data_IF_886683237241
#
_entry.id   IF_886683237241
#
_cell.length_a   1.000
_cell.length_b   1.000
_cell.length_c   1.000
_cell.angle_alpha   90.00
_cell.angle_beta   90.00
_cell.angle_gamma   90.00
#
_symmetry.space_group_name_H-M   'P 1'
#
loop_
_entity.id
_entity.type
_entity.pdbx_description
1 polymer ?
#
# COMPACT_ATOMS: atom_id res chain seq x y z
N UNK A 1 -38.64 -52.06 43.57
CA UNK A 1 -37.81 -51.09 42.90
C UNK A 1 -37.84 -50.35 41.79
N UNK A 2 -38.63 -50.01 41.40
CA UNK A 2 -38.40 -49.33 39.62
C UNK A 2 -37.49 -47.92 39.94
N UNK A 3 -36.89 -47.45 39.30
CA UNK A 3 -36.70 -45.76 39.17
C UNK A 3 -37.11 -45.26 37.79
N UNK A 4 -37.78 -45.19 37.47
CA UNK A 4 -38.47 -44.51 36.01
C UNK A 4 -37.08 -43.21 35.95
N UNK A 5 -36.21 -43.25 34.71
CA UNK A 5 -36.23 -42.41 33.83
C UNK A 5 -36.01 -40.93 34.12
N UNK A 6 -34.97 -40.01 34.11
CA UNK A 6 -34.13 -39.64 33.36
C UNK A 6 -35.08 -38.74 32.33
N UNK A 7 -35.80 -37.88 32.66
CA UNK A 7 -36.67 -37.30 31.28
C UNK A 7 -36.89 -35.58 32.29
N UNK A 8 -35.90 -34.71 31.85
CA UNK A 8 -35.34 -33.88 32.60
C UNK A 8 -33.92 -32.90 31.76
N UNK A 9 -33.33 -33.59 30.93
CA UNK A 9 -31.89 -33.00 30.13
C UNK A 9 -31.91 -32.89 28.95
N UNK A 10 -33.55 -32.84 28.07
CA UNK A 10 -33.34 -32.54 26.97
C UNK A 10 -33.33 -30.79 26.36
N UNK A 11 -32.68 -30.23 27.23
CA UNK A 11 -32.44 -29.04 26.89
C UNK A 11 -31.34 -28.89 26.57
N UNK A 12 -30.77 -30.24 25.34
CA UNK A 12 -29.36 -30.45 24.90
C UNK A 12 -29.52 -29.07 24.53
N UNK A 13 -28.70 -27.84 25.00
CA UNK A 13 -27.63 -27.13 24.38
C UNK A 13 -27.79 -27.26 22.95
N UNK A 14 -28.61 -26.71 22.26
CA UNK A 14 -28.42 -26.24 20.88
C UNK A 14 -28.17 -24.66 21.41
N UNK A 15 -26.55 -24.68 22.34
CA UNK A 15 -25.31 -23.79 21.97
C UNK A 15 -25.20 -24.31 20.36
N UNK A 16 -25.34 -23.16 19.54
CA UNK A 16 -24.73 -23.19 18.18
C UNK A 16 -23.63 -22.48 18.40
N UNK A 17 -22.73 -23.45 18.35
CA UNK A 17 -20.64 -23.24 18.47
C UNK A 17 -21.02 -22.25 16.92
N UNK A 18 -21.33 -21.66 17.03
CA UNK A 18 -20.72 -20.37 15.76
C UNK A 18 -19.38 -20.50 15.95
N UNK A 19 -18.93 -21.36 15.53
CA UNK A 19 -17.13 -21.58 15.01
C UNK A 19 -16.82 -20.07 13.95
N UNK A 20 -16.33 -19.19 14.94
CA UNK A 20 -16.09 -17.70 14.07
C UNK A 20 -14.73 -18.47 13.81
N UNK A 21 -14.67 -19.04 12.53
CA UNK A 21 -13.42 -19.24 11.52
C UNK A 21 -13.09 -17.91 11.44
N UNK A 22 -12.52 -17.29 11.60
CA UNK A 22 -11.48 -16.30 11.62
C UNK A 22 -10.60 -16.29 10.41
N UNK A 23 -11.00 -16.09 9.24
CA UNK A 23 -9.95 -16.40 7.75
C UNK A 23 -9.28 -15.64 7.90
N UNK A 24 -7.97 -16.25 8.61
CA UNK A 24 -6.95 -15.68 8.33
C UNK A 24 -6.59 -14.49 7.04
N UNK A 25 -6.91 -13.09 6.57
CA UNK A 25 -6.46 -12.76 5.35
C UNK A 25 -4.76 -12.91 4.89
N UNK A 26 -4.68 -13.31 4.10
CA UNK A 26 -3.30 -13.69 4.16
C UNK A 26 -1.91 -12.47 3.79
N UNK A 27 -1.30 -12.32 4.24
CA UNK A 27 -0.05 -10.97 4.14
C UNK A 27 0.33 -11.21 2.79
N UNK A 28 0.82 -10.24 2.32
CA UNK A 28 1.51 -9.83 0.94
C UNK A 28 2.77 -8.88 1.11
N UNK A 29 3.73 -9.64 0.49
CA UNK A 29 5.00 -8.56 0.36
C UNK A 29 4.71 -7.78 -0.79
N UNK A 30 4.92 -6.34 -0.82
CA UNK A 30 4.89 -5.18 -1.35
C UNK A 30 6.04 -4.38 -1.74
N UNK A 31 6.45 -4.24 -2.93
CA UNK A 31 7.54 -3.80 -3.42
C UNK A 31 7.36 -2.89 -4.48
N UNK A 32 7.72 -1.41 -3.52
CA UNK A 32 6.85 -0.48 -4.27
C UNK A 32 8.70 0.47 -4.61
N UNK A 33 8.55 0.50 -6.17
CA UNK A 33 9.70 1.50 -6.52
C UNK A 33 9.34 2.79 -7.06
N UNK A 34 9.98 3.72 -6.67
CA UNK A 34 9.68 4.94 -6.93
C UNK A 34 10.63 5.83 -7.86
N UNK A 35 10.47 6.33 -9.13
CA UNK A 35 11.44 7.05 -9.75
C UNK A 35 10.91 8.55 -10.02
N UNK A 36 12.51 8.86 -9.09
CA UNK A 36 12.39 10.81 -9.38
C UNK A 36 12.80 10.84 -10.34
N UNK A 37 12.05 11.91 -11.26
CA UNK A 37 12.46 12.36 -12.82
C UNK A 37 13.98 13.40 -12.55
N UNK A 38 14.36 13.39 -13.63
CA UNK A 38 15.50 14.68 -13.57
C UNK A 38 15.49 15.41 -13.96
N UNK A 39 14.36 16.18 -14.01
CA UNK A 39 14.08 17.30 -13.99
C UNK A 39 15.08 18.37 -13.37
N UNK A 40 15.58 19.58 -13.47
CA UNK A 40 16.39 20.49 -12.55
C UNK A 40 15.89 20.64 -11.44
N UNK A 41 16.23 20.44 -9.70
CA UNK A 41 15.76 20.55 -8.72
C UNK A 41 14.72 19.44 -8.28
N UNK A 42 14.91 18.42 -9.27
CA UNK A 42 14.00 17.38 -9.17
C UNK A 42 13.29 16.54 -7.75
N UNK A 43 14.70 16.44 -6.69
CA UNK A 43 14.69 15.75 -5.39
C UNK A 43 13.77 16.59 -4.64
N UNK A 44 13.59 15.82 -3.00
CA UNK A 44 13.34 16.10 -2.12
C UNK A 44 13.59 15.58 -0.85
N UNK A 45 14.04 16.31 0.27
CA UNK A 45 13.56 15.74 1.67
C UNK A 45 12.56 15.91 2.75
N UNK A 46 10.99 15.82 2.00
CA UNK A 46 10.25 15.83 2.56
C UNK A 46 9.61 14.18 2.23
N UNK A 47 8.94 14.09 3.78
CA UNK A 47 8.32 12.54 4.08
C UNK A 47 7.31 12.21 3.26
N UNK A 48 7.77 11.38 2.41
CA UNK A 48 6.54 10.68 1.06
C UNK A 48 5.42 9.62 1.78
N UNK A 49 4.34 9.73 1.28
CA UNK A 49 3.35 8.89 1.57
C UNK A 49 2.19 8.50 0.61
N UNK A 50 2.34 6.75 0.42
CA UNK A 50 2.06 6.03 -0.55
C UNK A 50 0.42 5.55 0.08
N UNK A 51 -0.89 6.06 -1.14
CA UNK A 51 -1.72 4.99 -0.26
C UNK A 51 -2.21 4.35 -2.09
N UNK A 52 -2.33 2.72 -1.81
CA UNK A 52 -2.51 1.79 -2.93
C UNK A 52 -3.80 1.23 -2.94
N UNK A 53 -4.73 1.53 -3.83
CA UNK A 53 -6.02 0.76 -3.51
C UNK A 53 -6.50 0.13 -4.62
N UNK A 54 -7.39 -1.32 -4.30
CA UNK A 54 -7.80 -1.97 -5.59
C UNK A 54 -9.27 -1.35 -6.18
N UNK A 55 -9.56 -2.17 -7.17
CA UNK A 55 -11.00 -1.68 -8.14
C UNK A 55 -12.32 -1.40 -6.87
N UNK A 56 -12.01 -2.04 -5.75
CA UNK A 56 -13.05 -2.46 -4.42
C UNK A 56 -13.05 -1.38 -4.00
N UNK A 57 -12.13 -0.27 -3.84
CA UNK A 57 -11.69 0.88 -2.24
C UNK A 57 -11.20 0.49 -1.39
N UNK A 58 -10.37 -1.26 -1.41
CA UNK A 58 -9.88 -1.62 0.14
C UNK A 58 -8.38 -1.08 -0.58
N UNK A 59 -7.70 -0.58 0.70
CA UNK A 59 -6.61 0.38 0.57
C UNK A 59 -5.14 -0.17 1.83
N UNK A 60 -4.00 -0.21 1.22
CA UNK A 60 -3.03 0.25 2.32
C UNK A 60 -2.58 1.66 2.23
N UNK A 61 -2.60 2.11 3.25
CA UNK A 61 -2.09 3.56 3.48
C UNK A 61 -1.05 3.61 4.61
N UNK A 62 0.31 3.81 3.75
CA UNK A 62 1.83 3.98 4.51
C UNK A 62 1.93 5.96 4.26
N UNK A 63 1.65 6.18 5.65
CA UNK A 63 2.29 7.43 5.67
C UNK A 63 3.90 7.83 5.70
N UNK A 64 4.95 7.37 5.32
CA UNK A 64 5.81 7.10 5.39
C UNK A 64 6.95 6.44 4.71
N UNK A 65 6.85 5.79 3.63
CA UNK A 65 7.25 4.97 3.07
C UNK A 65 8.82 4.75 3.18
N UNK A 66 9.40 5.24 3.68
CA UNK A 66 11.43 5.19 3.91
C UNK A 66 11.19 4.32 5.26
N UNK A 67 10.24 4.42 6.48
CA UNK A 67 10.36 4.13 7.31
C UNK A 67 9.70 3.08 7.10
N UNK A 68 8.48 2.42 6.29
CA UNK A 68 8.15 1.61 6.49
C UNK A 68 8.43 0.43 5.81
N UNK A 69 9.69 0.88 4.66
CA UNK A 69 10.23 -0.32 3.93
C UNK A 69 11.46 0.15 3.60
N UNK A 70 12.06 1.51 3.49
CA UNK A 70 13.15 1.85 3.20
C UNK A 70 14.43 0.28 3.24
N UNK A 71 15.49 -0.01 1.95
CA UNK A 71 15.60 -0.81 1.87
C UNK A 71 17.22 -0.52 1.68
N UNK A 72 18.24 0.67 1.36
CA UNK A 72 19.11 1.19 0.95
C UNK A 72 20.08 1.36 1.72
N UNK A 73 19.72 1.05 3.19
CA UNK A 73 21.07 1.33 4.53
C UNK A 73 20.85 2.60 5.20
N UNK A 74 21.55 2.59 5.91
CA UNK A 74 21.24 3.60 6.62
C UNK A 74 22.47 5.05 6.15
N UNK A 75 21.59 6.04 6.27
CA UNK A 75 22.21 7.07 6.05
C UNK A 75 21.98 7.73 4.20
N UNK A 76 21.52 6.89 3.56
CA UNK A 76 20.42 6.82 2.63
C UNK A 76 19.97 8.37 2.27
N UNK A 77 20.35 9.21 1.55
CA UNK A 77 19.23 10.04 1.36
C UNK A 77 18.10 9.46 -0.18
N UNK A 78 16.71 9.26 0.30
CA UNK A 78 15.80 8.97 -0.51
C UNK A 78 15.21 10.04 -1.49
N UNK A 79 14.82 9.60 -2.56
CA UNK A 79 14.02 10.70 -3.59
C UNK A 79 15.31 11.68 -4.40
N UNK A 80 16.13 11.61 -4.12
CA UNK A 80 16.81 12.84 -4.87
C UNK A 80 16.63 12.55 -6.59
N UNK A 81 17.13 13.34 -7.27
CA UNK A 81 16.99 13.84 -8.45
C UNK A 81 18.00 12.61 -9.42
N UNK A 82 16.97 11.95 -10.20
CA UNK A 82 17.26 10.83 -10.65
C UNK A 82 17.45 9.55 -10.39
N UNK A 83 17.43 9.42 -8.78
CA UNK A 83 17.24 8.05 -8.36
C UNK A 83 16.26 7.35 -8.55
N UNK A 84 16.34 5.81 -8.71
CA UNK A 84 15.07 4.84 -8.28
C UNK A 84 15.68 4.38 -6.94
N UNK A 85 13.85 4.76 -6.15
CA UNK A 85 14.19 4.12 -5.10
C UNK A 85 13.74 2.73 -4.61
N UNK A 86 14.31 2.55 -3.99
CA UNK A 86 13.23 0.78 -4.19
C UNK A 86 12.74 0.48 -2.14
N UNK A 87 11.43 0.41 -1.84
CA UNK A 87 10.79 0.07 -0.44
C UNK A 87 10.13 -1.17 -0.80
N UNK A 88 10.17 -2.04 0.37
CA UNK A 88 9.40 -3.63 0.43
C UNK A 88 8.74 -3.48 1.89
N UNK A 89 7.84 -4.05 2.19
CA UNK A 89 7.20 -4.43 3.28
C UNK A 89 6.11 -5.43 2.99
N UNK A 90 5.39 -5.63 4.12
CA UNK A 90 4.40 -6.39 4.15
C UNK A 90 2.87 -6.02 4.61
N UNK A 91 2.41 -6.29 3.97
CA UNK A 91 0.79 -5.81 4.51
C UNK A 91 -0.43 -7.10 4.77
N UNK A 92 -1.36 -6.20 4.65
CA UNK A 92 -2.40 -7.89 4.08
C UNK A 92 -2.96 -7.55 2.63
N UNK A 93 -2.86 -8.79 2.16
CA UNK A 93 -3.72 -8.65 0.60
C UNK A 93 -4.53 -8.22 0.38
N UNK A 94 -4.58 -7.06 -0.42
CA UNK A 94 -6.05 -6.43 -0.97
C UNK A 94 -6.33 -7.82 -1.90
N UNK A 95 -7.75 -7.27 -2.20
CA UNK A 95 -8.66 -9.17 -2.30
C UNK A 95 -8.63 -8.49 -4.15
N UNK A 96 -8.32 -7.12 -4.66
CA UNK A 96 -7.92 -7.47 -5.95
C UNK A 96 -6.74 -6.25 -6.31
N UNK A 97 -6.11 -6.57 -7.24
CA UNK A 97 -4.98 -6.27 -7.99
C UNK A 97 -4.96 -5.08 -7.59
N UNK A 98 -3.60 -4.56 -7.54
CA UNK A 98 -3.44 -2.65 -7.26
C UNK A 98 -3.75 -1.74 -8.62
N UNK A 99 -4.70 -1.18 -8.64
CA UNK A 99 -4.87 -0.60 -9.56
C UNK A 99 -5.40 1.04 -9.25
N UNK A 100 -5.15 1.82 -8.19
CA UNK A 100 -4.99 3.06 -8.13
C UNK A 100 -4.20 3.10 -6.97
N UNK A 101 -3.34 4.61 -6.80
CA UNK A 101 -1.93 5.30 -6.48
C UNK A 101 -2.39 6.53 -6.31
N UNK A 102 -2.30 6.89 -4.55
CA UNK A 102 -2.24 7.85 -4.33
C UNK A 102 -0.59 8.02 -3.61
N UNK A 103 -0.24 9.46 -3.95
CA UNK A 103 1.45 9.93 -3.68
C UNK A 103 1.03 11.31 -2.91
N UNK A 104 1.33 11.31 -2.20
CA UNK A 104 1.81 13.12 -0.80
C UNK A 104 3.14 13.01 -0.64
N UNK A 105 3.57 14.17 -0.85
CA UNK A 105 4.63 14.79 0.35
C UNK A 105 3.73 15.69 1.22
N UNK A 106 4.47 15.82 2.21
CA UNK A 106 4.37 16.85 3.42
C UNK A 106 4.72 18.25 3.34
N UNK A 107 5.79 18.06 2.07
CA UNK A 107 6.15 19.74 1.67
C UNK A 107 7.03 19.81 2.95
N UNK A 108 7.86 19.22 3.83
CA UNK A 108 8.57 19.70 4.49
C UNK A 108 10.41 19.89 4.14
N UNK A 109 11.23 19.76 4.72
CA UNK A 109 12.42 19.84 4.57
C UNK A 109 13.12 20.59 3.86
N UNK A 110 14.31 20.49 3.35
CA UNK A 110 15.16 20.97 2.44
C UNK A 110 14.83 21.07 1.20
N UNK A 111 14.24 21.86 -0.50
CA UNK A 111 13.90 21.45 -1.30
C UNK A 111 12.69 21.03 -1.44
N UNK A 112 11.31 21.18 -1.03
CA UNK A 112 10.39 20.49 -1.17
C UNK A 112 9.46 19.80 -2.03
N UNK A 113 10.03 20.65 -3.12
CA UNK A 113 9.35 20.33 -4.14
C UNK A 113 9.75 19.03 -5.19
N UNK A 114 9.04 17.84 -5.64
CA UNK A 114 9.38 17.12 -5.73
C UNK A 114 8.83 16.40 -7.54
N UNK A 115 9.80 15.77 -8.13
CA UNK A 115 8.98 15.40 -9.49
C UNK A 115 8.94 13.90 -9.59
N UNK A 116 8.18 13.61 -10.10
CA UNK A 116 8.00 12.15 -9.55
C UNK A 116 7.82 11.62 -11.36
N UNK A 117 8.67 10.37 -11.84
CA UNK A 117 8.50 9.95 -13.18
C UNK A 117 7.16 9.00 -13.57
N UNK A 118 7.61 8.19 -12.26
CA UNK A 118 6.90 6.56 -11.98
C UNK A 118 6.42 6.27 -11.07
N UNK A 119 5.92 5.26 -10.40
CA UNK A 119 5.65 4.42 -8.97
C UNK A 119 5.61 3.12 -10.02
N UNK A 120 6.28 1.79 -9.33
CA UNK A 120 5.96 0.74 -9.87
C UNK A 120 5.65 -0.58 -8.98
N UNK A 121 4.15 -1.04 -8.54
CA UNK A 121 4.09 -1.54 -7.55
C UNK A 121 4.19 -3.11 -7.98
N UNK A 122 5.10 -4.35 -7.01
CA UNK A 122 5.03 -5.42 -7.17
C UNK A 122 3.98 -6.22 -6.34
N UNK A 123 3.40 -6.49 -6.13
CA UNK A 123 2.52 -7.50 -4.81
C UNK A 123 2.78 -9.28 -5.24
N UNK A 124 3.45 -9.87 -4.50
CA UNK A 124 3.90 -11.25 -4.41
C UNK A 124 2.95 -11.69 -3.06
N UNK A 125 2.45 -12.54 -3.59
CA UNK A 125 1.52 -13.97 -2.67
C UNK A 125 2.17 -15.12 -2.47
N UNK A 126 2.25 -15.64 -1.07
CA UNK A 126 2.73 -16.93 -1.16
C UNK A 126 2.21 -18.04 -1.89
N UNK A 127 2.61 -18.59 -3.18
CA UNK A 127 2.51 -19.62 -3.89
C UNK A 127 1.25 -19.39 -5.13
N UNK A 128 1.57 -17.64 -5.37
CA UNK A 128 0.54 -16.89 -6.44
C UNK A 128 1.35 -16.35 -7.40
N UNK A 129 0.60 -15.94 -8.01
CA UNK A 129 1.61 -15.21 -9.70
C UNK A 129 1.56 -13.67 -8.60
N UNK A 130 2.88 -13.40 -9.26
CA UNK A 130 3.30 -12.09 -8.36
C UNK A 130 2.44 -10.89 -9.66
N UNK A 131 1.91 -10.02 -9.30
CA UNK A 131 1.09 -9.10 -10.20
C UNK A 131 2.27 -7.61 -10.20
N UNK A 132 2.19 -6.68 -11.64
CA UNK A 132 2.98 -5.34 -11.70
C UNK A 132 2.03 -4.64 -11.90
N UNK A 133 2.02 -3.18 -11.18
CA UNK A 133 1.28 -2.36 -11.54
C UNK A 133 1.87 -1.00 -12.01
N UNK A 134 1.92 -0.41 -12.58
CA UNK A 134 2.78 0.56 -13.05
C UNK A 134 2.04 1.76 -13.14
N UNK A 135 2.32 3.02 -12.83
CA UNK A 135 1.69 4.33 -12.83
C UNK A 135 2.75 5.73 -13.25
N UNK A 136 2.22 6.03 -14.21
CA UNK A 136 2.96 7.09 -14.75
C UNK A 136 2.57 8.90 -13.85
N UNK A 137 3.60 8.92 -13.50
CA UNK A 137 2.81 10.05 -12.49
C UNK A 137 3.40 11.44 -13.37
N UNK A 138 4.59 11.67 -13.99
CA UNK A 138 5.72 13.13 -14.65
C UNK A 138 4.50 13.98 -14.35
N UNK A 139 4.77 14.31 -13.19
CA UNK A 139 4.11 15.82 -12.02
C UNK A 139 4.86 16.05 -10.74
N UNK A 140 4.84 17.42 -10.36
CA UNK A 140 5.80 18.16 -10.05
C UNK A 140 4.55 18.20 -8.23
N UNK A 141 5.17 17.63 -7.33
CA UNK A 141 4.34 17.52 -6.01
C UNK A 141 5.24 18.98 -4.93
N UNK A 142 4.43 19.88 -5.42
CA UNK A 142 4.82 21.23 -4.77
C UNK A 142 4.15 21.85 -4.89
N UNK A 143 4.09 23.11 -3.96
CA UNK A 143 3.19 24.14 -3.89
C UNK A 143 4.10 25.42 -4.38
N UNK A 144 4.98 25.53 -5.37
CA UNK A 144 5.90 26.81 -6.23
C UNK A 144 5.84 25.73 -7.35
N UNK A 145 5.81 24.78 -7.85
CA UNK A 145 5.84 24.50 -8.88
C UNK A 145 4.24 23.83 -9.55
N UNK A 146 4.12 23.75 -10.63
CA UNK A 146 2.30 23.68 -10.86
C UNK A 146 2.40 22.34 -11.09
N UNK A 147 1.40 21.60 -10.89
CA UNK A 147 0.38 22.05 -10.78
C UNK A 147 0.10 22.71 -9.18
N UNK A 148 1.04 23.04 -8.17
CA UNK A 148 0.65 23.19 -7.58
C UNK A 148 0.30 22.11 -5.85
N UNK A 149 -0.03 21.49 -6.01
CA UNK A 149 -0.45 20.19 -5.16
C UNK A 149 0.73 19.59 -4.56
N UNK A 150 0.45 19.44 -3.86
CA UNK A 150 1.59 18.21 -2.18
C UNK A 150 1.29 16.83 -2.88
N UNK A 151 0.24 16.49 -3.26
CA UNK A 151 -0.41 15.18 -3.25
C UNK A 151 -1.47 14.99 -5.02
N UNK A 152 -1.21 13.66 -5.38
CA UNK A 152 -1.58 13.26 -7.18
C UNK A 152 -2.30 11.95 -6.56
N UNK A 153 -3.05 11.96 -7.47
CA UNK A 153 -3.75 10.12 -7.59
C UNK A 153 -3.36 9.70 -8.89
N UNK A 154 -3.63 8.41 -9.38
CA UNK A 154 -3.08 7.82 -10.66
C UNK A 154 -3.91 6.39 -10.39
N UNK A 155 -5.01 7.08 -10.99
CA UNK A 155 -5.87 5.49 -11.50
C UNK A 155 -6.46 5.04 -12.85
N UNK A 156 -5.46 3.12 -12.74
CA UNK A 156 -5.56 2.72 -14.00
C UNK A 156 -6.70 1.68 -13.65
N UNK A 157 -7.51 1.41 -12.86
CA UNK A 157 -9.10 0.91 -12.77
C UNK A 157 -9.80 0.73 -14.01
N UNK A 158 -9.92 -0.64 -14.11
CA UNK A 158 -10.72 -0.79 -15.99
C UNK A 158 -9.78 -0.42 -16.74
N UNK A 159 -8.26 -0.63 -16.95
CA UNK A 159 -7.67 -0.24 -18.00
C UNK A 159 -7.36 -1.64 -18.05
N UNK A 160 -7.08 -2.21 -19.56
CA UNK A 160 -7.01 -3.55 -19.57
C UNK A 160 -5.56 -4.00 -19.13
N UNK A 161 -5.45 -4.95 -17.43
CA UNK A 161 -4.31 -4.66 -17.50
C UNK A 161 -4.10 -6.73 -17.60
#
# INVERSE_FOLDING_TARGET
MNRPDILLLSFLLIIVTISVVALAVPDCVYTIKIQTGTREDAGTDSVIGVTLSDNSEHFIDIKNVERWGGIMGSGHNYNENGNLEIFTGKEKCLPSPICLLTLTSDGSGNKPGWYVDYVEVTTAKVRSVRTVQRFSVQQWLAIDESPYELTTERNNCGENQ
#
